data_IF_154964778456
#
_entry.id   IF_154964778456
#
_cell.length_a   1.000
_cell.length_b   1.000
_cell.length_c   1.000
_cell.angle_alpha   90.00
_cell.angle_beta   90.00
_cell.angle_gamma   90.00
#
_symmetry.space_group_name_H-M   'P 1'
#
loop_
_entity.id
_entity.type
_entity.pdbx_description
1 polymer ?
#
# COMPACT_ATOMS: atom_id res chain seq x y z
N UNK A 1 -27.25 29.42 68.28
CA UNK A 1 -25.45 28.91 67.42
C UNK A 1 -25.84 27.50 66.29
N UNK A 2 -26.51 27.62 64.94
CA UNK A 2 -26.98 26.99 63.67
C UNK A 2 -25.12 26.98 63.12
N UNK A 3 -24.49 25.64 62.99
CA UNK A 3 -23.59 25.21 62.56
C UNK A 3 -23.88 24.72 61.19
N UNK A 4 -23.18 25.38 60.09
CA UNK A 4 -23.71 24.45 58.51
C UNK A 4 -22.66 23.70 58.70
N UNK A 5 -23.16 22.74 58.01
CA UNK A 5 -22.18 21.49 57.24
C UNK A 5 -22.08 22.11 56.20
N UNK A 6 -20.94 22.66 55.80
CA UNK A 6 -20.93 22.62 54.23
C UNK A 6 -20.13 21.61 53.72
N UNK A 7 -20.78 20.40 52.53
CA UNK A 7 -20.44 19.27 52.36
C UNK A 7 -19.95 19.76 50.85
N UNK A 8 -18.63 19.32 50.71
CA UNK A 8 -17.89 19.75 49.54
C UNK A 8 -18.00 18.50 48.94
N UNK A 9 -18.30 18.21 47.47
CA UNK A 9 -18.61 16.94 46.60
C UNK A 9 -17.44 17.11 46.01
N UNK A 10 -16.50 16.42 45.74
CA UNK A 10 -15.07 16.28 45.10
C UNK A 10 -15.96 15.46 43.73
N UNK A 11 -16.14 15.89 42.59
CA UNK A 11 -16.58 15.20 41.40
C UNK A 11 -15.17 14.98 40.72
N UNK A 12 -15.20 13.43 40.93
CA UNK A 12 -13.39 12.73 39.92
C UNK A 12 -14.18 12.46 38.68
N UNK A 13 -13.56 13.24 38.02
CA UNK A 13 -14.11 13.43 36.30
C UNK A 13 -12.56 12.24 35.74
N UNK A 14 -12.70 11.10 35.96
CA UNK A 14 -11.71 9.97 34.96
C UNK A 14 -12.12 10.41 33.52
N UNK A 15 -10.41 10.96 33.66
CA UNK A 15 -10.12 10.94 32.02
C UNK A 15 -10.38 9.62 31.40
N UNK A 16 -11.31 9.03 30.41
CA UNK A 16 -10.51 7.60 29.89
C UNK A 16 -9.70 8.45 28.77
N UNK A 17 -8.72 8.23 28.78
CA UNK A 17 -7.61 8.48 27.56
C UNK A 17 -8.01 6.99 26.66
N UNK A 18 -8.61 7.78 25.59
CA UNK A 18 -8.45 6.62 24.66
C UNK A 18 -7.09 6.51 24.10
N UNK A 19 -6.30 5.41 24.08
CA UNK A 19 -5.23 4.96 23.48
C UNK A 19 -5.41 5.04 21.71
N UNK A 20 -5.09 5.87 21.21
CA UNK A 20 -5.15 6.02 19.45
C UNK A 20 -3.65 4.86 19.41
N UNK A 21 -4.49 3.79 19.04
CA UNK A 21 -3.02 2.63 18.26
C UNK A 21 -3.39 3.47 17.05
N UNK A 22 -1.53 3.63 17.33
CA UNK A 22 -0.85 3.90 16.32
C UNK A 22 -0.50 3.00 14.76
N UNK A 23 -1.19 2.83 13.96
CA UNK A 23 -1.01 1.46 13.20
C UNK A 23 0.41 1.42 12.94
N UNK A 24 0.93 0.05 13.17
CA UNK A 24 1.82 -0.51 13.01
C UNK A 24 2.35 0.03 11.14
N UNK A 25 3.75 0.64 11.15
CA UNK A 25 3.81 0.37 9.61
C UNK A 25 4.48 -0.84 9.01
N UNK A 26 3.79 -1.62 8.04
CA UNK A 26 3.95 -2.65 7.65
C UNK A 26 5.60 -2.14 6.95
N UNK A 27 6.58 -3.01 6.63
CA UNK A 27 7.59 -3.65 6.28
C UNK A 27 7.90 -4.42 4.88
N UNK A 28 8.05 -4.18 4.17
CA UNK A 28 8.96 -5.21 3.09
C UNK A 28 10.77 -4.71 3.04
N UNK A 29 11.37 -5.95 3.54
CA UNK A 29 13.05 -5.64 2.68
C UNK A 29 12.67 -6.14 1.19
N UNK A 30 13.48 -5.16 0.33
CA UNK A 30 13.90 -5.59 -1.03
C UNK A 30 15.31 -6.55 -0.59
N UNK A 31 15.70 -7.66 -1.74
CA UNK A 31 16.48 -8.52 -1.53
C UNK A 31 17.49 -7.93 -3.09
N UNK A 32 18.48 -8.21 -2.72
CA UNK A 32 19.89 -7.91 -3.53
C UNK A 32 19.33 -9.30 -5.02
N UNK A 33 19.28 -9.20 -5.75
CA UNK A 33 18.95 -9.81 -7.18
C UNK A 33 20.13 -10.37 -7.67
N UNK A 34 20.62 -11.53 -7.37
CA UNK A 34 21.87 -12.35 -7.83
C UNK A 34 21.83 -12.50 -9.27
N UNK A 35 20.64 -12.79 -10.13
CA UNK A 35 20.22 -12.77 -11.02
C UNK A 35 19.02 -11.44 -12.10
N UNK A 36 18.96 -10.99 -13.04
CA UNK A 36 18.25 -9.87 -13.57
C UNK A 36 17.29 -10.77 -13.33
N UNK A 37 15.81 -10.94 -13.36
CA UNK A 37 14.83 -11.54 -13.43
C UNK A 37 14.36 -11.66 -15.12
N UNK A 38 13.39 -11.93 -15.69
CA UNK A 38 12.74 -11.49 -17.03
C UNK A 38 11.19 -10.94 -16.56
N UNK A 39 11.29 -9.89 -17.17
CA UNK A 39 10.42 -9.23 -17.41
C UNK A 39 9.32 -9.12 -18.71
N UNK A 40 8.50 -10.71 -18.43
CA UNK A 40 8.00 -11.08 -19.19
C UNK A 40 5.97 -11.39 -18.77
N UNK A 41 6.22 -11.07 -17.24
CA UNK A 41 4.89 -11.43 -16.97
C UNK A 41 4.99 -12.50 -15.94
N UNK A 42 5.73 -13.30 -16.31
CA UNK A 42 5.64 -14.68 -15.54
C UNK A 42 6.84 -14.40 -14.44
N UNK A 43 5.97 -15.17 -13.31
CA UNK A 43 6.97 -15.13 -11.75
C UNK A 43 7.15 -16.06 -11.44
N UNK A 44 8.52 -17.45 -12.46
CA UNK A 44 7.94 -18.54 -12.25
C UNK A 44 9.81 -18.94 -12.00
N UNK A 45 10.63 -17.76 -12.17
CA UNK A 45 12.06 -17.40 -11.93
C UNK A 45 12.05 -17.89 -10.45
N UNK A 46 13.63 -18.54 -10.73
CA UNK A 46 14.46 -18.93 -9.48
C UNK A 46 13.97 -17.86 -8.53
N UNK A 47 14.56 -16.80 -9.24
CA UNK A 47 14.98 -15.61 -8.39
C UNK A 47 14.41 -14.69 -7.35
N UNK A 48 12.92 -15.06 -8.01
CA UNK A 48 11.88 -14.88 -6.94
C UNK A 48 11.38 -15.91 -5.60
N UNK A 49 12.59 -17.16 -5.76
CA UNK A 49 12.29 -18.20 -5.05
C UNK A 49 13.02 -17.60 -3.57
N UNK A 50 12.10 -17.57 -2.31
CA UNK A 50 12.56 -17.25 -0.72
C UNK A 50 13.06 -16.13 -0.59
N UNK A 51 12.14 -14.77 -1.97
CA UNK A 51 12.03 -13.79 -1.51
C UNK A 51 10.78 -13.33 -0.75
N UNK A 52 11.02 -12.54 0.32
CA UNK A 52 9.45 -12.22 1.15
C UNK A 52 8.46 -11.60 0.35
N UNK A 53 7.36 -11.91 0.84
CA UNK A 53 6.33 -11.66 0.11
C UNK A 53 5.24 -10.64 0.97
N UNK A 54 4.64 -9.32 0.45
CA UNK A 54 4.28 -8.47 1.47
C UNK A 54 2.62 -9.00 0.50
N UNK A 55 2.07 -9.35 1.83
CA UNK A 55 0.62 -9.80 1.35
C UNK A 55 -0.19 -8.69 2.64
N UNK A 56 -1.69 -8.76 2.72
CA UNK A 56 -2.52 -8.48 3.73
C UNK A 56 -2.30 -6.38 3.61
N UNK A 57 -2.92 -6.66 2.30
CA UNK A 57 -2.91 -5.17 2.16
C UNK A 57 -4.48 -4.87 2.64
N UNK A 58 -4.37 -3.49 2.59
CA UNK A 58 -5.84 -3.04 3.34
C UNK A 58 -6.46 -1.68 2.27
N UNK A 59 -7.62 -2.00 2.12
CA UNK A 59 -8.31 -0.52 1.73
C UNK A 59 -7.93 0.85 2.03
N UNK A 60 -7.62 1.36 0.90
CA UNK A 60 -7.69 2.88 1.43
C UNK A 60 -9.04 3.65 1.05
N UNK A 61 -9.86 3.08 0.25
CA UNK A 61 -11.44 3.71 -0.04
C UNK A 61 -12.23 2.07 -0.68
N UNK A 62 -13.49 2.51 -0.24
CA UNK A 62 -14.31 3.48 0.30
C UNK A 62 -13.78 3.34 1.57
N UNK A 63 -13.53 2.06 2.53
CA UNK A 63 -13.60 1.70 3.81
C UNK A 63 -12.50 1.39 4.19
N UNK A 64 -11.55 2.34 4.81
CA UNK A 64 -10.42 2.74 5.00
C UNK A 64 -10.14 1.68 6.05
N UNK A 65 -8.73 0.46 6.00
CA UNK A 65 -8.34 0.17 7.06
C UNK A 65 -9.12 -1.35 6.64
N UNK A 66 -10.41 -1.50 5.90
CA UNK A 66 -10.72 -2.84 5.92
C UNK A 66 -9.91 -3.99 5.12
N UNK A 67 -9.37 -5.13 5.42
CA UNK A 67 -8.17 -6.04 5.16
C UNK A 67 -9.06 -6.35 3.58
N UNK A 68 -8.00 -6.86 2.85
CA UNK A 68 -8.02 -7.49 1.44
C UNK A 68 -9.07 -9.01 1.67
N UNK A 69 -9.59 -9.18 0.98
CA UNK A 69 -10.44 -10.71 1.40
C UNK A 69 -9.15 -11.67 0.57
N UNK A 70 -9.19 -12.86 0.70
CA UNK A 70 -8.39 -13.97 0.44
C UNK A 70 -8.29 -14.48 -1.32
N UNK A 71 -9.96 -14.28 -1.51
CA UNK A 71 -9.88 -14.69 -3.02
C UNK A 71 -9.42 -13.06 -4.06
N UNK A 72 -9.35 -11.89 -3.19
CA UNK A 72 -8.70 -10.94 -4.05
C UNK A 72 -7.50 -10.03 -3.51
N UNK A 73 -6.56 -11.22 -3.01
CA UNK A 73 -5.55 -10.73 -2.58
C UNK A 73 -4.31 -10.59 -2.69
N UNK A 74 -3.59 -9.84 -2.75
CA UNK A 74 -2.21 -9.10 -3.56
C UNK A 74 -1.07 -9.79 -3.02
N UNK A 75 -0.65 -9.83 -3.81
CA UNK A 75 1.09 -10.67 -3.30
C UNK A 75 1.98 -9.54 -4.13
N UNK A 76 3.12 -9.05 -3.69
CA UNK A 76 4.27 -8.35 -3.85
C UNK A 76 5.72 -8.46 -3.22
N UNK A 77 6.28 -8.82 -4.03
CA UNK A 77 7.87 -9.32 -3.72
C UNK A 77 8.66 -8.32 -4.92
N UNK A 78 9.85 -7.68 -4.01
CA UNK A 78 11.09 -6.66 -4.51
C UNK A 78 12.14 -7.46 -4.38
N UNK A 79 12.73 -7.08 -5.30
CA UNK A 79 14.44 -7.21 -5.66
C UNK A 79 14.67 -5.84 -6.02
N UNK A 80 16.11 -5.52 -6.10
CA UNK A 80 16.87 -4.84 -6.36
C UNK A 80 18.25 -4.55 -7.62
N UNK A 81 18.94 -4.50 -7.83
CA UNK A 81 20.19 -4.40 -8.43
C UNK A 81 21.16 -2.89 -8.13
N UNK A 82 22.48 -2.92 -9.35
CA UNK A 82 23.24 -1.65 -9.74
C UNK A 82 22.03 -0.59 -10.52
N UNK A 83 21.50 -1.38 -11.36
CA UNK A 83 20.60 -0.59 -12.48
C UNK A 83 19.27 -0.46 -12.26
N UNK A 84 18.37 -0.75 -11.15
CA UNK A 84 17.28 -1.23 -11.32
C UNK A 84 16.55 -1.97 -10.03
N UNK A 85 14.98 -1.71 -9.59
CA UNK A 85 14.37 -2.06 -8.80
C UNK A 85 13.28 -3.32 -9.64
N UNK A 86 13.31 -4.61 -9.06
CA UNK A 86 12.64 -5.32 -9.85
C UNK A 86 11.13 -5.46 -8.88
N UNK A 87 10.24 -5.32 -9.54
CA UNK A 87 8.98 -5.68 -8.48
C UNK A 87 8.02 -6.66 -8.91
N UNK A 88 7.53 -7.62 -8.55
CA UNK A 88 6.36 -8.93 -8.84
C UNK A 88 5.43 -8.36 -8.63
N UNK A 89 3.97 -8.45 -8.77
CA UNK A 89 2.99 -8.38 -8.24
C UNK A 89 2.07 -8.99 -9.24
N UNK A 90 1.29 -9.88 -7.96
CA UNK A 90 0.09 -10.74 -8.22
C UNK A 90 -0.97 -10.91 -7.81
N UNK A 91 -1.54 -10.26 -8.31
CA UNK A 91 -3.61 -9.86 -7.35
C UNK A 91 -4.21 -10.43 -8.25
N UNK A 92 -5.16 -11.19 -7.29
CA UNK A 92 -5.54 -12.31 -7.55
C UNK A 92 -7.47 -11.93 -7.43
N UNK A 93 -8.01 -12.19 -8.32
CA UNK A 93 -9.36 -11.51 -8.66
C UNK A 93 -10.09 -13.22 -9.78
N UNK A 94 -11.18 -12.73 -9.33
CA UNK A 94 -12.59 -13.19 -10.40
C UNK A 94 -11.73 -13.14 -12.14
N UNK A 95 -12.03 -14.18 -12.99
CA UNK A 95 -11.15 -13.24 -14.71
C UNK A 95 -12.50 -12.27 -15.11
N UNK A 96 -13.71 -12.70 -14.59
CA UNK A 96 -14.86 -11.35 -15.63
C UNK A 96 -14.72 -10.41 -14.07
N UNK A 97 -14.35 -10.06 -13.50
CA UNK A 97 -14.31 -8.83 -12.56
C UNK A 97 -13.22 -7.96 -12.66
N UNK A 98 -12.35 -8.32 -13.22
CA UNK A 98 -11.20 -8.02 -14.15
C UNK A 98 -11.36 -6.73 -15.08
N UNK A 99 -11.52 -5.45 -14.82
CA UNK A 99 -11.72 -4.56 -15.90
C UNK A 99 -10.20 -4.01 -16.63
N UNK A 100 -10.70 -4.73 -17.71
CA UNK A 100 -9.31 -4.30 -18.92
C UNK A 100 -9.74 -3.37 -19.91
N UNK A 101 -9.63 -2.22 -19.79
CA UNK A 101 -9.89 -0.96 -20.58
C UNK A 101 -8.74 -0.81 -21.68
N UNK A 102 -8.62 -1.02 -23.21
CA UNK A 102 -7.44 0.04 -23.41
C UNK A 102 -7.53 1.06 -23.77
N UNK A 103 -6.96 1.78 -23.63
CA UNK A 103 -6.40 3.70 -23.45
C UNK A 103 -5.51 4.06 -23.93
N UNK A 104 -4.92 5.11 -24.16
CA UNK A 104 -3.81 5.82 -24.77
C UNK A 104 -3.17 5.91 -23.48
N UNK A 105 -1.71 5.90 -23.86
CA UNK A 105 -0.84 5.83 -22.50
C UNK A 105 -0.91 7.12 -21.65
N UNK A 106 -0.57 7.05 -20.32
CA UNK A 106 -0.83 7.94 -19.50
C UNK A 106 -2.59 8.53 -19.11
N UNK A 107 -3.16 7.83 -19.10
CA UNK A 107 -4.50 7.64 -19.26
C UNK A 107 -5.36 5.87 -18.44
N UNK A 108 -5.65 6.22 -17.41
CA UNK A 108 -5.55 4.41 -16.59
C UNK A 108 -7.33 4.53 -16.67
N UNK A 109 -8.21 5.61 -17.34
CA UNK A 109 -9.86 5.16 -17.36
C UNK A 109 -10.32 4.84 -16.57
N UNK A 110 -10.89 3.87 -16.22
CA UNK A 110 -11.92 2.47 -15.61
C UNK A 110 -11.16 1.35 -15.18
N UNK A 111 -10.26 0.81 -16.15
CA UNK A 111 -9.23 -0.62 -16.12
C UNK A 111 -8.29 -0.54 -14.29
N UNK A 112 -8.34 -1.83 -14.40
CA UNK A 112 -8.25 -2.08 -12.72
C UNK A 112 -6.47 -2.39 -13.08
N UNK A 113 -5.56 -1.56 -12.12
CA UNK A 113 -4.18 -1.21 -11.96
C UNK A 113 -3.79 -1.21 -11.01
N UNK A 114 -1.83 -1.62 -11.06
CA UNK A 114 -1.22 -1.37 -9.93
C UNK A 114 -0.25 -0.17 -10.11
N UNK A 115 -0.31 0.22 -8.60
CA UNK A 115 0.45 1.69 -8.90
C UNK A 115 1.63 1.35 -7.94
N UNK A 116 2.65 1.74 -8.01
CA UNK A 116 4.08 2.05 -7.15
C UNK A 116 4.34 3.37 -6.76
N UNK A 117 4.64 4.28 -5.92
CA UNK A 117 4.70 5.31 -5.38
C UNK A 117 5.81 5.06 -5.19
N UNK A 118 7.31 5.79 -4.98
CA UNK A 118 8.42 5.84 -4.82
C UNK A 118 8.97 7.09 -4.03
N UNK A 119 8.76 7.47 -2.84
CA UNK A 119 9.77 8.92 -2.58
C UNK A 119 10.95 8.26 -2.21
N UNK A 120 11.83 8.75 -3.30
CA UNK A 120 13.27 9.01 -3.24
C UNK A 120 14.07 9.98 -2.01
N UNK A 121 13.14 11.43 -1.84
CA UNK A 121 13.97 11.51 -0.79
C UNK A 121 13.63 11.36 0.68
N UNK A 122 12.67 10.04 1.21
CA UNK A 122 12.08 10.12 2.15
C UNK A 122 11.65 11.10 3.25
N UNK A 123 11.22 12.06 2.13
CA UNK A 123 10.30 13.20 3.00
C UNK A 123 8.42 13.29 2.85
N UNK A 124 8.07 12.53 2.59
CA UNK A 124 7.14 11.87 2.69
C UNK A 124 5.85 12.91 1.96
N UNK A 125 6.51 13.73 1.02
CA UNK A 125 6.65 15.33 0.32
C UNK A 125 6.42 14.62 -1.10
N UNK A 126 7.11 14.10 -1.74
CA UNK A 126 7.61 14.11 -3.34
C UNK A 126 7.71 12.60 -3.60
N UNK A 127 7.20 12.05 -4.59
CA UNK A 127 6.70 10.49 -5.32
C UNK A 127 6.51 10.92 -6.54
N UNK A 128 7.47 9.10 -7.30
CA UNK A 128 7.18 9.28 -8.64
C UNK A 128 6.53 8.01 -8.36
N UNK A 129 5.25 8.21 -9.23
CA UNK A 129 4.63 6.80 -9.20
C UNK A 129 4.67 6.46 -10.77
N UNK A 130 4.14 5.40 -10.63
CA UNK A 130 4.17 4.24 -11.64
C UNK A 130 3.41 3.08 -12.01
N UNK A 131 2.47 3.06 -13.00
CA UNK A 131 1.27 2.35 -12.98
C UNK A 131 1.15 1.51 -14.11
N UNK A 132 0.12 0.18 -14.38
CA UNK A 132 0.28 -0.31 -15.21
C UNK A 132 -1.06 -0.75 -14.83
N UNK A 133 -2.10 -0.45 -15.99
CA UNK A 133 -3.57 -1.45 -15.95
C UNK A 133 -3.30 -3.16 -16.10
N UNK A 134 -4.69 -3.39 -16.06
CA UNK A 134 -4.64 -5.08 -16.42
C UNK A 134 -4.48 -5.47 -17.69
N UNK A 135 -4.65 -4.54 -18.98
CA UNK A 135 -4.48 -4.33 -20.32
C UNK A 135 -2.96 -3.80 -20.77
N UNK A 136 -2.74 -3.51 -19.97
CA UNK A 136 -0.56 -3.16 -20.02
C UNK A 136 -0.13 -1.89 -20.32
N UNK A 137 -1.78 -1.31 -20.18
CA UNK A 137 -0.93 0.48 -20.43
C UNK A 137 -0.57 0.79 -19.36
N UNK A 138 0.59 2.01 -19.69
CA UNK A 138 1.68 2.20 -18.57
C UNK A 138 0.93 3.80 -18.33
N UNK A 139 1.15 4.28 -17.29
CA UNK A 139 0.75 5.92 -17.10
C UNK A 139 2.52 6.11 -15.69
N UNK A 140 2.46 6.83 -15.50
CA UNK A 140 3.67 7.59 -14.47
C UNK A 140 3.39 9.04 -13.89
N UNK A 141 3.44 9.28 -13.19
CA UNK A 141 3.00 11.02 -12.32
C UNK A 141 3.90 10.83 -11.00
N UNK A 142 4.46 12.16 -11.43
CA UNK A 142 5.08 12.72 -10.14
C UNK A 142 4.22 13.54 -8.71
N UNK A 143 4.22 12.87 -7.57
CA UNK A 143 3.22 13.79 -6.64
C UNK A 143 4.49 15.05 -6.00
N UNK A 144 3.65 15.65 -5.54
CA UNK A 144 4.65 16.77 -4.55
C UNK A 144 3.32 17.47 -3.88
N UNK A 145 3.70 17.72 -2.40
CA UNK A 145 3.08 18.39 -1.49
C UNK A 145 2.74 20.11 -2.26
N UNK A 146 2.13 20.39 -2.41
CA UNK A 146 2.31 21.87 -2.68
C UNK A 146 1.92 22.91 -1.25
N UNK A 147 2.92 23.41 -0.69
CA UNK A 147 2.54 24.04 0.35
C UNK A 147 1.27 25.14 0.20
#
# INVERSE_FOLDING_TARGET
>A
MKRHFLSVIFLLTTFCSVAQTVPVKKELAAVRAAIVPKIDGILTDEVWSGVAVATDFVENRPVPGRHEVKAQRTEIQVLYDDNAIYVAARMYDAPDSVVQELVSRDNIGNADFIGLIFDTFSDGMNGNGFYVTAAGVQFDAKYSQVG
#
